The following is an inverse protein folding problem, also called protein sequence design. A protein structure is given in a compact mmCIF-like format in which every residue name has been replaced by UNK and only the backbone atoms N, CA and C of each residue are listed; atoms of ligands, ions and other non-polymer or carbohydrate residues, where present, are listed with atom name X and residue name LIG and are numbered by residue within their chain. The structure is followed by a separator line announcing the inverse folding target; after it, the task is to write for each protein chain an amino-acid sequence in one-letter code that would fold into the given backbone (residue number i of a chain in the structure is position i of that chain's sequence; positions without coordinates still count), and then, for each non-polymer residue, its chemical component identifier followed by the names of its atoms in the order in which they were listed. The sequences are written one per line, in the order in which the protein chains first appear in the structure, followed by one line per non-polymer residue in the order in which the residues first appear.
data_IF_880537446979
#
_entry.id   IF_880537446979
#
_cell.length_a   1.000
_cell.length_b   1.000
_cell.length_c   1.000
_cell.angle_alpha   90.00
_cell.angle_beta   90.00
_cell.angle_gamma   90.00
#
_symmetry.space_group_name_H-M   'P 1'
#
loop_
_entity.id
_entity.type
_entity.pdbx_description
1 polymer ?
#
# COMPACT_ATOMS: atom_id res chain seq x y z
N UNK A 1 10.97 -18.52 -49.81
CA UNK A 1 11.04 -17.13 -49.34
C UNK A 1 9.60 -16.68 -48.86
N UNK A 2 9.56 -17.70 -47.89
CA UNK A 2 10.07 -16.89 -46.43
C UNK A 2 9.38 -15.74 -46.20
N UNK A 3 8.65 -15.30 -45.28
CA UNK A 3 8.21 -14.78 -43.65
C UNK A 3 8.56 -13.05 -44.22
N UNK A 4 7.50 -12.10 -43.93
CA UNK A 4 7.59 -11.00 -43.57
C UNK A 4 5.95 -10.27 -43.16
N UNK A 5 5.29 -11.27 -42.48
CA UNK A 5 4.40 -10.56 -42.23
C UNK A 5 3.77 -10.75 -40.66
N UNK A 6 4.71 -11.43 -39.93
CA UNK A 6 4.78 -11.50 -38.31
C UNK A 6 5.38 -10.30 -37.63
N UNK A 7 5.27 -9.13 -38.51
CA UNK A 7 6.27 -8.12 -37.60
C UNK A 7 5.63 -6.97 -37.04
N UNK A 8 3.91 -7.02 -37.45
CA UNK A 8 3.10 -6.03 -37.10
C UNK A 8 2.47 -6.22 -36.22
N UNK A 9 1.99 -7.88 -35.51
CA UNK A 9 1.70 -8.07 -34.37
C UNK A 9 2.27 -8.19 -32.86
N UNK A 10 3.08 -7.85 -32.94
CA UNK A 10 4.53 -7.55 -32.12
C UNK A 10 5.00 -6.32 -31.91
N UNK A 11 4.55 -5.16 -32.28
CA UNK A 11 4.41 -3.93 -31.63
C UNK A 11 4.02 -3.14 -30.87
N UNK A 12 2.68 -4.49 -30.20
CA UNK A 12 1.78 -3.56 -29.11
C UNK A 12 1.86 -4.27 -28.10
N UNK A 13 2.94 -5.52 -28.18
CA UNK A 13 3.19 -6.45 -26.81
C UNK A 13 4.28 -5.63 -26.01
N UNK A 14 4.95 -4.69 -26.88
CA UNK A 14 6.26 -4.15 -25.77
C UNK A 14 6.11 -3.03 -25.29
N UNK A 15 4.54 -2.14 -25.77
CA UNK A 15 4.89 -0.92 -24.98
C UNK A 15 3.32 -1.15 -23.67
N UNK A 16 3.13 -2.46 -23.33
CA UNK A 16 2.59 -2.96 -21.94
C UNK A 16 3.42 -3.40 -20.66
N UNK A 17 4.81 -3.17 -20.80
CA UNK A 17 5.36 -3.90 -19.65
C UNK A 17 6.27 -2.77 -19.06
N UNK A 18 6.34 -1.52 -19.98
CA UNK A 18 6.90 -0.40 -18.98
C UNK A 18 6.15 0.79 -18.44
N UNK A 19 4.78 -0.05 -18.03
CA UNK A 19 3.80 1.30 -17.94
C UNK A 19 3.61 0.58 -16.25
N UNK A 20 4.31 0.01 -15.00
CA UNK A 20 3.79 -0.01 -14.09
C UNK A 20 4.90 -0.01 -12.87
N UNK A 21 6.46 0.40 -13.11
CA UNK A 21 7.57 0.82 -12.16
C UNK A 21 7.44 2.20 -11.58
N UNK A 22 6.50 3.27 -11.88
CA UNK A 22 6.92 4.71 -11.45
C UNK A 22 5.23 5.57 -11.52
N UNK A 23 4.37 4.66 -10.79
CA UNK A 23 3.44 5.51 -10.08
C UNK A 23 2.92 5.46 -9.11
N UNK A 24 3.84 5.77 -7.71
CA UNK A 24 4.07 5.46 -6.37
C UNK A 24 4.26 7.54 -6.18
N UNK A 25 3.73 8.20 -6.99
CA UNK A 25 3.56 9.68 -6.39
C UNK A 25 3.98 9.43 -4.67
N UNK A 26 4.59 10.58 -4.17
CA UNK A 26 4.41 10.40 -2.54
C UNK A 26 3.22 10.06 -1.91
N UNK A 27 2.87 9.91 -0.83
CA UNK A 27 1.80 10.37 0.09
C UNK A 27 1.50 11.56 0.72
N UNK A 28 0.70 12.08 1.06
CA UNK A 28 0.05 13.67 1.66
C UNK A 28 -0.46 12.71 2.36
N UNK A 29 -0.24 12.74 3.65
CA UNK A 29 -1.45 12.11 4.94
C UNK A 29 -1.35 13.78 5.83
N UNK A 30 -2.43 13.36 6.86
CA UNK A 30 -2.77 14.39 7.65
C UNK A 30 -1.55 14.81 8.53
N UNK A 31 -1.73 15.59 9.00
CA UNK A 31 -0.51 16.58 10.08
C UNK A 31 0.34 16.64 9.18
N UNK A 32 0.43 17.42 7.74
CA UNK A 32 1.53 17.50 6.94
C UNK A 32 2.44 16.52 6.60
N UNK A 33 1.99 15.15 6.44
CA UNK A 33 3.24 14.00 6.93
C UNK A 33 3.51 13.52 5.68
N UNK A 34 4.57 14.01 5.00
CA UNK A 34 4.88 13.28 3.51
C UNK A 34 5.37 11.53 3.32
N UNK A 35 4.85 10.87 2.93
CA UNK A 35 5.08 9.58 2.94
C UNK A 35 6.02 9.41 1.50
N UNK A 36 7.02 8.99 1.80
CA UNK A 36 8.27 8.98 0.60
C UNK A 36 8.04 7.76 -0.41
N UNK A 37 8.07 7.72 -1.08
CA UNK A 37 7.87 6.09 -2.40
C UNK A 37 9.30 4.89 -1.86
N UNK A 38 10.16 5.42 -1.51
CA UNK A 38 11.07 4.67 -1.02
C UNK A 38 10.60 3.69 0.52
N UNK A 39 9.90 4.23 0.85
CA UNK A 39 9.41 3.48 2.18
C UNK A 39 8.27 2.93 1.88
N UNK A 40 7.16 3.89 1.35
CA UNK A 40 6.52 2.97 1.14
C UNK A 40 6.43 1.47 0.04
N UNK A 41 7.30 1.58 -0.55
CA UNK A 41 8.14 0.98 -1.23
C UNK A 41 9.06 -0.91 -0.50
N UNK A 42 9.51 0.06 0.43
CA UNK A 42 9.76 -1.13 1.44
C UNK A 42 9.04 -1.63 1.92
N UNK A 43 8.16 -1.00 2.51
CA UNK A 43 6.90 -1.62 3.54
C UNK A 43 6.22 -2.41 2.78
N UNK A 44 5.84 -2.54 1.39
CA UNK A 44 5.52 -3.15 0.83
C UNK A 44 6.05 -4.30 0.33
N UNK A 45 7.37 -4.35 0.42
CA UNK A 45 7.80 -5.70 -0.30
C UNK A 45 7.82 -6.79 1.50
N UNK A 46 7.98 -5.91 2.48
CA UNK A 46 8.02 -6.75 4.11
C UNK A 46 6.14 -7.13 3.43
N UNK A 47 5.27 -6.69 3.04
CA UNK A 47 4.19 -7.15 3.50
C UNK A 47 3.40 -8.14 2.91
N UNK A 48 3.93 -7.74 1.06
CA UNK A 48 4.00 -9.07 0.54
C UNK A 48 4.62 -10.29 0.86
N UNK A 49 6.12 -10.28 1.24
CA UNK A 49 6.64 -11.17 1.38
C UNK A 49 5.81 -12.25 2.84
N UNK A 50 5.59 -11.52 3.62
CA UNK A 50 4.62 -11.78 4.65
C UNK A 50 3.03 -12.52 4.45
N UNK A 51 2.53 -11.77 3.38
CA UNK A 51 1.42 -12.66 2.91
C UNK A 51 1.46 -13.80 2.31
N UNK A 52 2.68 -13.67 1.63
CA UNK A 52 3.11 -14.96 0.63
C UNK A 52 3.72 -16.48 1.56
N UNK A 53 4.41 -15.44 3.24
CA UNK A 53 4.93 -16.67 3.68
C UNK A 53 3.45 -17.22 4.37
N UNK A 54 2.62 -15.90 5.02
CA UNK A 54 1.71 -16.49 5.91
C UNK A 54 0.54 -17.75 5.12
N UNK A 55 0.55 -17.54 3.68
CA UNK A 55 -0.13 -18.80 2.82
C UNK A 55 1.08 -19.41 2.70
N UNK A 56 2.00 -20.14 2.76
CA UNK A 56 2.82 -20.61 2.82
C UNK A 56 2.87 -21.64 3.65
N UNK A 57 2.75 -21.30 5.31
CA UNK A 57 3.35 -21.73 6.09
C UNK A 57 1.79 -21.50 7.10
N UNK A 58 1.06 -21.74 6.41
CA UNK A 58 -0.24 -21.82 7.51
C UNK A 58 -0.35 -20.73 8.42
N UNK A 59 0.68 -19.75 8.85
CA UNK A 59 0.58 -18.66 10.06
C UNK A 59 -0.81 -17.84 9.87
N UNK A 60 -1.33 -17.44 11.00
CA UNK A 60 -2.36 -16.63 11.19
C UNK A 60 -2.18 -15.50 11.17
N UNK A 61 -2.92 -14.60 10.25
CA UNK A 61 -2.70 -13.52 9.82
C UNK A 61 -3.62 -12.44 10.15
N UNK A 62 -4.49 -12.92 11.64
CA UNK A 62 -5.27 -12.35 11.99
C UNK A 62 -5.33 -11.43 12.98
N UNK A 63 -3.78 -10.52 13.00
CA UNK A 63 -3.95 -9.87 14.35
C UNK A 63 -3.55 -8.77 13.37
N UNK A 64 -2.94 -8.87 11.82
CA UNK A 64 -2.82 -7.59 11.18
C UNK A 64 -3.74 -7.28 10.01
N UNK A 65 -5.09 -7.89 10.48
CA UNK A 65 -5.98 -7.19 9.67
C UNK A 65 -6.83 -6.02 9.84
N UNK A 66 -7.18 -5.09 8.73
CA UNK A 66 -7.63 -4.28 8.82
C UNK A 66 -9.19 -4.29 9.24
N UNK A 67 -9.63 -3.64 10.48
CA UNK A 67 -11.11 -3.73 10.69
C UNK A 67 -11.25 -2.33 11.19
N UNK A 68 -11.31 -1.21 10.08
CA UNK A 68 -11.57 0.11 10.47
C UNK A 68 -12.82 0.97 9.99
N UNK A 69 -12.75 2.23 9.82
CA UNK A 69 -13.69 2.51 9.21
C UNK A 69 -14.06 2.98 7.56
N UNK A 70 -12.92 2.31 7.12
CA UNK A 70 -12.67 2.85 5.22
C UNK A 70 -13.59 1.62 4.54
N UNK A 71 -14.58 2.07 3.65
CA UNK A 71 -15.39 1.19 3.20
C UNK A 71 -15.08 0.77 2.01
N UNK A 72 -15.39 -0.12 0.97
CA UNK A 72 -15.32 -0.18 -0.44
C UNK A 72 -13.62 -1.04 -0.34
N UNK A 73 -12.82 -1.70 0.46
CA UNK A 73 -11.81 -2.32 0.89
C UNK A 73 -12.26 -3.65 0.20
N UNK A 74 -11.18 -4.32 -0.10
CA UNK A 74 -11.18 -6.16 -0.79
C UNK A 74 -11.26 -6.64 1.11
N UNK A 75 -11.68 -7.79 0.84
CA UNK A 75 -11.91 -8.78 2.52
C UNK A 75 -10.99 -10.27 1.90
N UNK A 76 -9.74 -10.31 2.50
CA UNK A 76 -9.23 -9.62 4.07
C UNK A 76 -8.67 -8.00 2.95
N UNK A 77 -8.24 -7.46 3.64
CA UNK A 77 -7.50 -5.99 3.80
C UNK A 77 -6.86 -6.37 4.83
N UNK A 78 -5.20 -6.37 5.13
CA UNK A 78 -4.13 -6.56 5.99
C UNK A 78 -3.48 -4.79 5.95
N UNK A 79 -2.76 -4.43 7.47
CA UNK A 79 -2.42 -3.63 7.91
C UNK A 79 -0.72 -3.57 8.26
N UNK A 80 -0.06 -2.78 7.05
CA UNK A 80 1.19 -2.60 8.11
C UNK A 80 1.97 -0.95 8.14
N UNK A 81 2.41 -1.35 9.75
CA UNK A 81 2.77 0.45 10.04
C UNK A 81 3.55 0.90 9.16
N UNK A 82 3.69 2.11 9.23
CA UNK A 82 4.93 2.82 8.34
C UNK A 82 5.58 3.48 9.47
N UNK A 83 4.94 4.85 10.00
CA UNK A 83 5.55 5.54 10.78
C UNK A 83 4.18 6.25 11.13
N UNK A 84 4.85 7.06 12.49
CA UNK A 84 3.92 8.20 13.50
C UNK A 84 4.14 9.75 13.47
N UNK A 85 3.58 10.12 13.51
CA UNK A 85 3.42 11.63 14.23
C UNK A 85 3.52 12.10 15.63
N UNK A 86 4.44 13.13 16.07
CA UNK A 86 4.10 13.47 17.68
C UNK A 86 4.16 14.99 17.32
N UNK A 87 3.55 15.49 18.47
CA UNK A 87 3.40 16.59 19.00
C UNK A 87 4.44 17.52 19.64
N UNK A 88 4.72 18.62 20.11
CA UNK A 88 5.67 19.22 20.37
C UNK A 88 5.69 18.49 22.12
N UNK A 89 5.03 17.82 22.54
CA UNK A 89 5.30 17.13 23.67
C UNK A 89 5.92 15.91 23.82
N UNK A 90 6.47 15.34 22.32
CA UNK A 90 6.59 13.98 22.01
C UNK A 90 5.19 12.70 22.33
N UNK A 91 4.04 12.93 22.29
CA UNK A 91 2.92 12.38 22.10
C UNK A 91 2.54 12.09 20.74
N UNK A 92 2.54 10.63 20.55
CA UNK A 92 1.97 9.95 19.21
C UNK A 92 0.70 10.98 18.98
N UNK A 93 0.31 11.77 18.32
CA UNK A 93 -0.88 12.02 17.49
C UNK A 93 -1.55 11.49 16.56
N UNK A 94 -0.28 10.47 15.35
CA UNK A 94 -1.28 10.26 14.07
C UNK A 94 -0.60 9.13 14.13
N UNK A 95 -0.80 8.30 13.27
CA UNK A 95 -0.02 6.84 12.99
C UNK A 95 -0.70 6.41 11.44
N UNK A 96 0.29 5.84 10.76
CA UNK A 96 -0.02 5.99 9.16
C UNK A 96 0.39 4.21 9.17
N UNK A 97 -0.51 3.69 7.90
CA UNK A 97 -0.46 2.69 7.71
C UNK A 97 -0.88 2.45 6.07
N UNK A 98 0.11 1.21 5.58
CA UNK A 98 0.03 1.29 4.76
C UNK A 98 -1.04 -0.52 4.32
N UNK A 99 -1.89 -0.04 3.34
CA UNK A 99 -3.04 -1.39 3.37
C UNK A 99 -2.79 -2.29 2.34
N UNK A 100 -2.62 -3.74 2.20
CA UNK A 100 -2.80 -4.70 1.73
C UNK A 100 -3.29 -5.39 1.16
N UNK A 101 -4.05 -5.41 0.23
CA UNK A 101 -5.14 -6.92 0.54
C UNK A 101 -4.50 -8.52 0.24
N UNK A 102 -5.53 -9.66 0.11
CA UNK A 102 -4.94 -10.82 0.19
C UNK A 102 -4.57 -11.35 -0.90
N UNK A 103 -4.57 -10.31 -1.94
CA UNK A 103 -4.32 -10.69 -3.53
C UNK A 103 -2.55 -10.07 -3.55
N UNK A 104 -2.16 -9.48 -2.73
CA UNK A 104 -0.94 -9.05 -2.29
C UNK A 104 -0.52 -7.47 -2.92
N UNK A 105 -2.30 -6.94 -3.21
CA UNK A 105 -2.18 -5.47 -4.01
C UNK A 105 -2.64 -4.04 -3.26
N UNK A 106 -1.51 -3.37 -3.21
CA UNK A 106 -1.38 -2.25 -2.30
C UNK A 106 -2.72 -1.35 -2.86
N UNK A 107 -3.58 -0.96 -1.72
CA UNK A 107 -4.94 -0.45 -1.77
C UNK A 107 -4.73 0.91 -1.52
N UNK A 108 -3.49 1.57 -1.19
CA UNK A 108 -2.98 2.73 -0.26
C UNK A 108 -2.70 3.31 1.17
N UNK A 109 -2.06 4.20 1.27
CA UNK A 109 -1.62 4.39 2.61
C UNK A 109 -2.66 5.45 3.50
N UNK A 110 -3.06 5.09 4.78
CA UNK A 110 -3.88 5.40 5.50
C UNK A 110 -3.43 6.47 6.73
N UNK A 111 -3.92 7.53 7.31
CA UNK A 111 -3.45 8.22 8.58
C UNK A 111 -4.97 7.86 9.72
N UNK A 112 -4.43 7.24 10.87
CA UNK A 112 -5.77 7.41 12.06
C UNK A 112 -5.70 8.95 12.45
N UNK A 113 -7.15 9.46 12.65
CA UNK A 113 -7.31 11.13 13.01
C UNK A 113 -6.71 11.24 14.09
N UNK A 114 -6.50 12.50 14.11
CA UNK A 114 -5.70 13.40 15.56
C UNK A 114 -5.93 12.53 16.83
N UNK A 115 -5.07 11.68 17.70
CA UNK A 115 -5.32 11.61 18.73
C UNK A 115 -6.31 10.11 18.86
N UNK A 116 -6.24 9.77 17.58
CA UNK A 116 -7.59 8.47 17.35
C UNK A 116 -6.05 7.19 17.39
N UNK A 117 -7.39 6.31 17.75
CA UNK A 117 -6.68 4.81 17.42
C UNK A 117 -7.44 4.76 15.93
N UNK A 118 -6.48 3.18 14.81
CA UNK A 118 -7.25 2.91 14.15
C UNK A 118 -8.91 2.65 14.21
N UNK A 119 -9.49 2.67 13.03
CA UNK A 119 -10.83 2.17 12.77
C UNK A 119 -11.59 3.45 13.54
N UNK A 120 -10.81 4.20 14.03
CA UNK A 120 -11.94 5.55 14.86
C UNK A 120 -12.52 6.16 13.65
N UNK A 121 -11.25 6.96 13.12
CA UNK A 121 -11.25 7.94 12.25
C UNK A 121 -10.21 7.99 11.30
N UNK A 122 -9.77 6.97 10.59
CA UNK A 122 -9.45 6.51 9.40
C UNK A 122 -9.26 7.19 8.55
N UNK A 123 -8.87 8.09 7.67
CA UNK A 123 -8.41 8.61 6.46
C UNK A 123 -7.64 8.16 5.61
N UNK A 124 -7.96 8.24 3.84
CA UNK A 124 -6.71 7.92 3.01
C UNK A 124 -6.34 9.39 2.48
N UNK A 125 -4.72 8.89 2.94
CA UNK A 125 -3.47 10.40 2.37
C UNK A 125 -3.72 10.25 0.70
N UNK A 126 -3.43 11.38 0.29
CA UNK A 126 -3.65 11.38 -1.35
C UNK A 126 -2.22 11.37 -1.86
N UNK A 127 -2.18 10.82 -2.98
CA UNK A 127 -1.49 10.52 -4.00
C UNK A 127 -0.66 12.12 -4.37
N UNK A 128 0.84 12.21 -4.48
CA UNK A 128 1.13 13.53 -4.99
C UNK A 128 1.25 13.67 -6.50
#
# INVERSE_FOLDING_TARGET
MHSNRLLSCLGIWLISIIGLVQCITEYYCGNNVVISQELIQSVSEIAISELRAGVTWHTSLSGIIYRGNLCGLPNPTYRWFIQQSEDENSEVVMKYFLLVSASCEVQGVISTGWRKKLGEDDTWCTEA
#
